data_IF_977413934776
#
_entry.id   IF_977413934776
#
_cell.length_a   1.000
_cell.length_b   1.000
_cell.length_c   1.000
_cell.angle_alpha   90.00
_cell.angle_beta   90.00
_cell.angle_gamma   90.00
#
_symmetry.space_group_name_H-M   'P 1'
#
loop_
_entity.id
_entity.type
_entity.pdbx_description
1 polymer ?
#
# COMPACT_ATOMS: atom_id res chain seq x y z
N UNK A 1 68.77 15.41 -32.99
CA UNK A 1 68.67 16.46 -32.38
C UNK A 1 67.92 18.32 -33.05
N UNK A 2 67.48 18.78 -32.37
CA UNK A 2 66.68 20.09 -33.10
C UNK A 2 65.47 19.34 -33.68
N UNK A 3 64.37 19.77 -33.48
CA UNK A 3 63.60 20.94 -32.93
C UNK A 3 61.97 21.07 -32.80
N UNK A 4 61.68 22.12 -31.63
CA UNK A 4 60.21 22.36 -31.16
C UNK A 4 59.29 22.70 -32.25
N UNK A 5 57.89 22.24 -32.05
CA UNK A 5 56.97 23.30 -32.85
C UNK A 5 56.27 22.89 -32.06
N UNK A 6 55.21 23.60 -31.36
CA UNK A 6 54.23 23.91 -29.99
C UNK A 6 53.11 23.89 -30.82
N UNK A 7 52.06 23.48 -30.78
CA UNK A 7 50.50 23.63 -31.55
C UNK A 7 49.35 23.13 -30.57
N UNK A 8 48.67 24.50 -29.81
CA UNK A 8 47.53 24.96 -29.03
C UNK A 8 46.48 24.09 -29.63
N UNK A 9 45.68 23.31 -29.56
CA UNK A 9 44.61 22.78 -30.28
C UNK A 9 42.83 22.75 -29.17
N UNK A 10 42.66 24.05 -28.92
CA UNK A 10 41.45 24.50 -28.17
C UNK A 10 40.66 23.03 -28.79
N UNK A 11 40.35 22.46 -28.42
CA UNK A 11 39.20 21.84 -28.57
C UNK A 11 37.74 22.12 -27.93
N UNK A 12 37.33 23.14 -28.50
CA UNK A 12 35.81 23.90 -28.18
C UNK A 12 34.89 22.53 -28.14
N UNK A 13 34.21 22.27 -26.49
CA UNK A 13 33.34 21.15 -26.53
C UNK A 13 31.84 22.03 -26.97
N UNK A 14 31.77 21.92 -28.05
CA UNK A 14 30.28 21.93 -28.36
C UNK A 14 29.20 21.27 -27.63
N UNK A 15 28.68 22.11 -26.43
CA UNK A 15 28.19 22.09 -25.65
C UNK A 15 26.54 22.00 -26.19
N UNK A 16 25.72 20.57 -26.78
CA UNK A 16 24.67 20.10 -27.44
C UNK A 16 23.68 20.52 -25.96
N UNK A 17 23.09 21.73 -25.61
CA UNK A 17 21.87 22.20 -25.17
C UNK A 17 20.80 21.69 -26.15
N UNK A 18 20.61 19.97 -25.97
CA UNK A 18 19.62 19.83 -26.34
C UNK A 18 18.54 20.19 -25.27
N UNK A 19 17.57 20.89 -25.70
CA UNK A 19 16.43 21.54 -25.27
C UNK A 19 15.65 20.10 -24.48
N UNK A 20 15.71 19.94 -23.59
CA UNK A 20 15.07 18.89 -22.32
C UNK A 20 13.28 19.47 -22.69
N UNK A 21 12.66 19.05 -23.57
CA UNK A 21 11.48 19.50 -23.51
C UNK A 21 10.71 19.21 -22.10
N UNK A 22 10.63 19.51 -20.89
CA UNK A 22 10.37 19.17 -19.70
C UNK A 22 8.89 18.15 -20.09
N UNK A 23 8.47 17.33 -20.00
CA UNK A 23 7.07 16.96 -20.44
C UNK A 23 6.20 17.14 -19.12
N UNK A 24 5.04 17.78 -19.90
CA UNK A 24 4.19 18.83 -18.94
C UNK A 24 3.30 17.61 -18.44
N UNK A 25 3.42 18.13 -17.04
CA UNK A 25 2.64 17.37 -16.01
C UNK A 25 1.02 17.01 -16.75
N UNK A 26 1.18 15.37 -17.14
CA UNK A 26 -0.37 15.02 -17.48
C UNK A 26 -1.29 14.67 -16.08
N UNK A 27 -2.41 15.55 -15.73
CA UNK A 27 -2.95 15.34 -14.99
C UNK A 27 -3.29 13.77 -14.57
N UNK A 28 -2.84 13.20 -13.33
CA UNK A 28 -3.12 12.16 -12.78
C UNK A 28 -4.52 12.02 -12.98
N UNK A 29 -5.24 11.46 -13.24
CA UNK A 29 -6.77 11.26 -12.73
C UNK A 29 -6.72 10.91 -11.46
N UNK A 30 -7.66 11.38 -10.65
CA UNK A 30 -7.75 10.88 -9.13
C UNK A 30 -8.13 9.53 -9.25
N UNK A 31 -7.53 8.12 -8.17
CA UNK A 31 -7.94 7.14 -8.43
C UNK A 31 -9.18 7.24 -7.72
N UNK A 32 -10.03 6.61 -8.22
CA UNK A 32 -11.68 6.32 -7.63
C UNK A 32 -11.20 5.69 -6.49
N UNK A 33 -11.63 5.92 -5.42
CA UNK A 33 -11.18 5.64 -3.71
C UNK A 33 -12.83 4.90 -3.62
N UNK A 34 -12.96 3.58 -3.72
CA UNK A 34 -14.12 2.58 -3.02
C UNK A 34 -13.89 2.43 -1.73
N UNK A 35 -14.94 3.28 -0.88
CA UNK A 35 -15.50 2.93 0.67
C UNK A 35 -15.61 1.34 0.82
N UNK A 36 -15.03 1.12 1.91
CA UNK A 36 -15.32 -0.50 2.64
C UNK A 36 -16.84 -0.18 3.41
N UNK A 37 -18.04 -0.77 2.89
CA UNK A 37 -19.49 -0.83 3.30
C UNK A 37 -20.06 -1.65 3.95
N UNK A 38 -19.22 -2.75 3.83
CA UNK A 38 -20.03 -4.35 4.07
C UNK A 38 -20.34 -4.68 5.70
N UNK A 39 -21.88 -4.37 5.66
CA UNK A 39 -22.32 -4.50 7.37
C UNK A 39 -21.68 -5.19 8.11
N UNK A 40 -21.26 -6.74 7.52
CA UNK A 40 -21.00 -7.50 8.73
C UNK A 40 -19.53 -7.56 8.72
N UNK A 41 -18.70 -7.41 8.13
CA UNK A 41 -17.07 -7.21 8.17
C UNK A 41 -16.60 -6.05 8.35
N UNK A 42 -17.67 -4.89 8.24
CA UNK A 42 -16.43 -3.70 8.38
C UNK A 42 -16.65 -3.95 10.18
N UNK A 43 -17.71 -3.51 10.74
CA UNK A 43 -17.33 -3.88 12.43
C UNK A 43 -16.28 -4.57 13.14
N UNK A 44 -16.33 -5.77 12.15
CA UNK A 44 -15.01 -6.63 13.29
C UNK A 44 -13.28 -6.38 12.52
N UNK A 45 -13.27 -6.00 11.00
CA UNK A 45 -12.27 -4.94 10.84
C UNK A 45 -11.77 -4.04 11.61
N UNK A 46 -12.76 -2.98 12.13
CA UNK A 46 -12.36 -1.74 12.77
C UNK A 46 -12.11 -2.27 14.23
N UNK A 47 -12.12 -3.64 14.30
CA UNK A 47 -11.83 -3.85 15.88
C UNK A 47 -9.95 -4.10 15.50
N UNK A 48 -9.32 -3.72 13.93
CA UNK A 48 -8.19 -4.43 14.13
C UNK A 48 -7.42 -2.50 13.89
N UNK A 49 -7.96 -1.50 13.97
CA UNK A 49 -7.99 -0.33 13.71
C UNK A 49 -6.87 0.49 14.57
N UNK A 50 -6.94 -0.15 15.40
CA UNK A 50 -5.82 0.14 16.73
C UNK A 50 -4.71 -0.30 16.31
N UNK A 51 -4.60 -1.02 15.84
CA UNK A 51 -3.04 -1.66 15.52
C UNK A 51 -2.55 -0.91 13.72
N UNK A 52 -3.63 -1.34 13.18
CA UNK A 52 -3.22 -1.42 11.88
C UNK A 52 -3.58 -0.33 11.30
N UNK A 53 -4.70 0.80 11.75
CA UNK A 53 -4.82 2.04 11.34
C UNK A 53 -3.53 3.07 11.18
N UNK A 54 -3.97 4.47 10.78
CA UNK A 54 -2.75 5.43 11.24
C UNK A 54 -2.26 5.80 12.55
N UNK A 55 -0.97 5.73 12.46
CA UNK A 55 -0.40 5.80 14.11
C UNK A 55 -0.70 4.53 14.76
N UNK A 56 -1.30 3.24 14.10
CA UNK A 56 -0.72 1.82 14.89
C UNK A 56 0.31 1.39 14.82
N UNK A 57 0.76 0.46 16.04
CA UNK A 57 1.78 -0.05 16.11
C UNK A 57 2.62 -1.29 14.97
N UNK A 58 1.50 -1.68 14.42
CA UNK A 58 1.44 -2.39 13.12
C UNK A 58 1.23 -1.90 11.86
N UNK A 59 0.52 -0.51 11.44
CA UNK A 59 0.42 0.02 10.91
C UNK A 59 1.43 -0.47 9.16
N UNK A 60 2.61 -0.86 9.67
CA UNK A 60 3.59 -1.28 8.55
C UNK A 60 3.55 -2.26 8.53
N UNK A 61 2.78 -3.39 8.79
CA UNK A 61 2.76 -4.57 8.62
C UNK A 61 1.59 -5.05 7.29
N UNK A 62 0.57 -3.77 7.71
CA UNK A 62 -1.04 -3.69 7.03
C UNK A 62 -1.53 -3.05 7.40
N UNK A 63 -1.97 -1.31 6.37
CA UNK A 63 -2.69 -0.67 6.80
C UNK A 63 -4.29 -0.99 6.67
N UNK A 64 -5.12 -0.22 7.52
CA UNK A 64 -6.34 -0.75 7.84
C UNK A 64 -6.80 0.77 7.10
N UNK A 65 -7.94 1.15 6.37
CA UNK A 65 -8.64 2.24 6.26
C UNK A 65 -9.85 1.97 5.03
N UNK A 66 -11.05 2.17 5.85
CA UNK A 66 -12.50 1.61 5.51
C UNK A 66 -12.81 2.43 4.25
N UNK A 67 -12.32 3.85 4.33
CA UNK A 67 -12.58 4.57 3.66
C UNK A 67 -11.69 4.53 1.62
N UNK A 68 -10.55 3.45 2.03
CA UNK A 68 -10.00 2.70 1.30
C UNK A 68 -9.45 1.64 0.68
N UNK A 69 -10.76 0.99 0.39
CA UNK A 69 -10.90 -0.36 0.45
C UNK A 69 -9.69 -1.09 -0.47
N UNK A 70 -9.47 -0.77 -1.86
CA UNK A 70 -8.86 -0.78 -2.99
C UNK A 70 -7.73 -1.31 -2.39
N UNK A 71 -6.58 -0.31 -1.80
CA UNK A 71 -5.46 0.03 -1.43
C UNK A 71 -5.31 -0.47 -0.23
N UNK A 72 -5.56 -0.29 0.65
CA UNK A 72 -5.67 -0.63 2.09
C UNK A 72 -6.38 -1.99 2.56
N UNK A 73 -7.17 -2.80 2.44
CA UNK A 73 -8.29 -4.13 2.82
C UNK A 73 -7.32 -4.62 1.25
N UNK A 74 -7.94 -4.62 0.35
CA UNK A 74 -8.03 -5.44 -1.02
C UNK A 74 -6.43 -5.54 -1.12
N UNK A 75 -5.47 -4.66 -1.07
CA UNK A 75 -4.03 -5.01 -1.09
C UNK A 75 -3.36 -5.70 -0.27
N UNK A 76 -4.06 -5.55 0.78
CA UNK A 76 -3.88 -6.80 1.85
C UNK A 76 -4.30 -8.09 2.35
N UNK A 77 -5.12 -7.98 1.71
CA UNK A 77 -6.31 -9.54 1.75
C UNK A 77 -5.50 -10.43 2.44
N UNK A 78 -4.59 -11.12 1.33
CA UNK A 78 -3.93 -12.09 1.70
C UNK A 78 -3.13 -12.20 3.31
N UNK A 79 -2.70 -10.63 3.48
CA UNK A 79 -2.45 -10.71 5.15
C UNK A 79 -3.39 -10.84 6.18
N UNK A 80 -4.75 -10.33 6.10
CA UNK A 80 -5.48 -10.35 6.82
C UNK A 80 -6.16 -11.71 7.18
N UNK A 81 -6.23 -12.55 5.73
CA UNK A 81 -6.66 -13.70 5.79
C UNK A 81 -5.21 -14.62 6.02
N UNK A 82 -4.35 -14.58 6.26
CA UNK A 82 -3.26 -15.17 6.94
C UNK A 82 -2.99 -15.25 8.15
N UNK A 83 -3.37 -14.07 9.10
CA UNK A 83 -3.36 -13.61 10.34
C UNK A 83 -4.34 -14.13 10.73
N UNK A 84 -5.42 -13.40 10.40
CA UNK A 84 -6.60 -14.60 11.34
C UNK A 84 -6.80 -15.88 11.01
N UNK A 85 -6.99 -16.46 9.85
CA UNK A 85 -6.86 -18.56 10.42
C UNK A 85 -5.52 -19.01 10.82
N UNK A 86 -4.16 -17.98 11.15
CA UNK A 86 -3.14 -18.33 12.10
C UNK A 86 -3.38 -18.30 13.64
N UNK A 87 -3.92 -17.36 13.92
CA UNK A 87 -3.97 -17.24 15.23
C UNK A 87 -5.72 -17.13 15.66
N UNK A 88 -6.32 -17.63 14.80
CA UNK A 88 -7.66 -18.32 15.37
C UNK A 88 -8.19 -18.18 16.24
N UNK A 89 -8.26 -18.96 17.29
CA UNK A 89 -9.01 -18.37 18.67
C UNK A 89 -7.97 -17.37 20.01
N UNK A 90 -7.27 -17.32 19.20
CA UNK A 90 -5.79 -16.43 19.74
C UNK A 90 -6.37 -15.14 19.48
N UNK A 91 -6.69 -14.87 18.51
CA UNK A 91 -7.40 -13.31 18.02
C UNK A 91 -8.35 -12.86 19.54
N UNK A 92 -9.05 -13.98 20.18
CA UNK A 92 -9.72 -13.44 21.40
C UNK A 92 -8.89 -13.03 22.76
N UNK A 93 -7.70 -12.45 22.25
CA UNK A 93 -6.92 -11.47 23.37
C UNK A 93 -6.90 -10.08 22.90
N UNK A 94 -6.86 -9.16 23.42
CA UNK A 94 -6.84 -7.74 23.38
C UNK A 94 -5.62 -7.21 22.50
N UNK A 95 -4.35 -8.06 22.54
CA UNK A 95 -3.63 -7.73 21.81
C UNK A 95 -3.92 -8.47 20.07
N UNK A 96 -4.88 -8.98 20.05
CA UNK A 96 -5.11 -9.46 18.57
C UNK A 96 -6.75 -8.90 18.31
N UNK A 97 -7.13 -7.51 18.40
CA UNK A 97 -8.57 -7.25 18.03
C UNK A 97 -9.61 -7.79 18.96
N UNK A 98 -9.36 -9.07 19.82
CA UNK A 98 -10.55 -9.24 21.22
C UNK A 98 -11.67 -9.98 20.10
N UNK A 99 -10.83 -10.63 19.21
CA UNK A 99 -12.27 -11.45 17.87
C UNK A 99 -12.92 -12.38 18.85
N UNK A 100 -14.35 -12.78 18.53
CA UNK A 100 -15.28 -14.04 19.01
C UNK A 100 -14.65 -14.71 17.58
N UNK A 101 -14.78 -16.40 17.93
CA UNK A 101 -14.41 -17.48 17.06
C UNK A 101 -15.61 -17.33 15.63
N UNK A 102 -16.49 -16.47 16.24
CA UNK A 102 -17.71 -16.63 15.27
C UNK A 102 -17.14 -15.55 13.99
N UNK A 103 -16.66 -14.01 14.86
CA UNK A 103 -15.74 -12.88 14.04
C UNK A 103 -15.04 -13.18 13.18
N UNK A 104 -14.10 -14.50 13.69
CA UNK A 104 -12.88 -15.04 12.80
C UNK A 104 -13.35 -15.60 11.61
N UNK A 105 -14.30 -16.69 11.61
CA UNK A 105 -15.23 -17.51 11.17
C UNK A 105 -15.93 -16.65 10.15
N UNK A 106 -16.41 -15.37 9.86
CA UNK A 106 -17.29 -14.46 9.27
C UNK A 106 -16.16 -13.82 8.49
N UNK A 107 -14.72 -13.55 8.99
CA UNK A 107 -13.63 -12.88 8.03
C UNK A 107 -12.96 -14.12 6.82
N UNK A 108 -13.11 -14.91 7.20
CA UNK A 108 -12.76 -16.64 6.40
C UNK A 108 -13.73 -16.52 5.31
N UNK A 109 -15.18 -16.74 5.81
CA UNK A 109 -16.04 -16.81 4.60
C UNK A 109 -16.07 -15.61 3.71
N UNK A 110 -16.17 -14.76 4.25
CA UNK A 110 -15.96 -13.15 3.44
C UNK A 110 -14.77 -13.18 2.65
N UNK A 111 -13.57 -13.89 2.63
CA UNK A 111 -12.59 -13.81 1.93
C UNK A 111 -12.70 -15.08 0.99
N UNK A 112 -12.83 -16.00 1.42
CA UNK A 112 -13.38 -17.17 0.42
C UNK A 112 -15.04 -16.66 -0.70
N UNK A 113 -15.68 -15.72 -0.08
CA UNK A 113 -16.64 -15.10 -1.42
C UNK A 113 -15.99 -14.23 -2.07
N UNK A 114 -14.79 -13.87 -2.26
CA UNK A 114 -14.00 -13.05 -3.06
C UNK A 114 -14.03 -11.53 -2.37
N UNK A 115 -14.11 -11.37 -1.30
CA UNK A 115 -14.04 -10.35 -0.01
C UNK A 115 -14.44 -8.59 -0.72
N UNK A 116 -16.02 -8.70 -0.81
CA UNK A 116 -16.90 -8.00 -1.84
C UNK A 116 -16.76 -6.87 -0.36
N UNK A 117 -16.51 -5.43 -1.45
CA UNK A 117 -16.36 -4.47 -0.78
C UNK A 117 -18.11 -3.89 0.35
N UNK A 118 -19.18 -4.34 -0.28
CA UNK A 118 -19.87 -3.76 -0.05
C UNK A 118 -21.20 -5.02 0.27
#
# INVERSE_FOLDING_TARGET
MKSKFLILCLVAMTFSCSKDETPVPVPVAPVAVTAFTNTTIKPILDKCVACHGAGGVAVNKWYYNPANYETSIKANIGKIYAQTSVFGAGMATANYGNLTQAQVNAIITWYQAGYPAN
#
